data_IF_198790862995
#
_entry.id   IF_198790862995
#
_cell.length_a   1.000
_cell.length_b   1.000
_cell.length_c   1.000
_cell.angle_alpha   90.00
_cell.angle_beta   90.00
_cell.angle_gamma   90.00
#
_symmetry.space_group_name_H-M   'P 1'
#
loop_
_entity.id
_entity.type
_entity.pdbx_description
1 polymer ?
#
# COMPACT_ATOMS: atom_id res chain seq x y z
N UNK A 1 -9.21 -5.75 -23.47
CA UNK A 1 -7.74 -6.11 -22.58
C UNK A 1 -6.52 -6.56 -23.04
N UNK A 2 -5.50 -6.00 -23.34
CA UNK A 2 -4.22 -6.39 -24.20
C UNK A 2 -3.16 -6.78 -22.89
N UNK A 3 -2.75 -7.92 -23.01
CA UNK A 3 -1.60 -8.71 -22.06
C UNK A 3 -0.31 -8.44 -22.60
N UNK A 4 0.60 -7.73 -22.35
CA UNK A 4 2.03 -7.81 -22.76
C UNK A 4 3.28 -8.11 -21.97
N UNK A 5 4.54 -8.73 -22.30
CA UNK A 5 5.37 -9.36 -21.42
C UNK A 5 6.86 -8.80 -21.34
N UNK A 6 6.67 -7.79 -22.54
CA UNK A 6 7.85 -7.20 -22.68
C UNK A 6 8.14 -5.37 -22.56
N UNK A 7 9.45 -5.02 -22.03
CA UNK A 7 9.33 -3.50 -22.20
C UNK A 7 8.77 -2.76 -23.69
N UNK A 8 9.11 -3.99 -25.09
CA UNK A 8 9.02 -3.74 -26.23
C UNK A 8 7.65 -3.39 -26.56
N UNK A 9 6.93 -4.58 -26.23
CA UNK A 9 5.84 -4.77 -26.59
C UNK A 9 4.29 -3.53 -25.79
N UNK A 10 5.24 -3.12 -24.46
CA UNK A 10 4.30 -2.17 -23.85
C UNK A 10 4.48 -0.97 -24.36
N UNK A 11 5.57 -1.02 -24.56
CA UNK A 11 5.98 1.10 -25.66
C UNK A 11 4.72 0.64 -26.72
N UNK A 12 4.99 -0.14 -27.80
CA UNK A 12 4.59 -0.35 -29.05
C UNK A 12 2.60 0.21 -28.66
N UNK A 13 2.12 -1.06 -27.66
CA UNK A 13 0.95 -0.50 -27.07
C UNK A 13 0.98 0.93 -26.43
N UNK A 14 1.36 1.38 -26.01
CA UNK A 14 1.39 3.16 -25.05
C UNK A 14 1.84 4.23 -26.44
N UNK A 15 2.02 3.70 -27.33
CA UNK A 15 2.94 4.61 -28.49
C UNK A 15 1.95 5.30 -28.58
N UNK A 16 0.70 4.90 -28.94
CA UNK A 16 -0.56 5.24 -29.57
C UNK A 16 -1.44 6.42 -28.29
N UNK A 17 -0.97 6.19 -27.25
CA UNK A 17 -1.90 6.93 -26.29
C UNK A 17 -1.50 8.17 -25.73
N UNK A 18 -2.31 8.71 -25.51
CA UNK A 18 -1.54 10.27 -24.99
C UNK A 18 -1.27 10.08 -23.37
N UNK A 19 0.13 10.28 -23.09
CA UNK A 19 0.65 9.97 -21.71
C UNK A 19 0.35 10.46 -20.97
N UNK A 20 -0.42 11.70 -21.06
CA UNK A 20 -1.40 12.56 -19.76
C UNK A 20 -2.99 11.74 -19.33
N UNK A 21 -3.76 10.88 -20.46
CA UNK A 21 -4.23 9.87 -20.21
C UNK A 21 -3.96 8.38 -19.75
N UNK A 22 -2.82 8.51 -19.29
CA UNK A 22 -2.60 7.03 -18.32
C UNK A 22 -2.59 6.77 -16.78
N UNK A 23 -3.11 6.11 -16.76
CA UNK A 23 -2.84 5.98 -15.11
C UNK A 23 -2.23 4.32 -15.02
N UNK A 24 -1.77 4.14 -14.04
CA UNK A 24 -1.03 2.79 -13.85
C UNK A 24 -1.12 2.39 -12.26
N UNK A 25 -1.67 1.26 -11.81
CA UNK A 25 -1.77 0.23 -10.91
C UNK A 25 -1.05 -0.69 -11.03
N UNK A 26 0.19 -0.23 -9.89
CA UNK A 26 1.31 -1.76 -9.35
C UNK A 26 0.56 -2.16 -8.65
N UNK A 27 0.74 -3.58 -8.94
CA UNK A 27 0.30 -4.79 -7.73
C UNK A 27 1.81 -5.95 -7.87
N UNK A 28 1.68 -6.12 -6.84
CA UNK A 28 2.92 -7.40 -5.96
C UNK A 28 2.47 -8.26 -5.87
N UNK A 29 1.09 -8.82 -6.12
CA UNK A 29 0.87 -10.47 -5.27
C UNK A 29 -0.63 -11.07 -6.45
N UNK A 30 -1.53 -11.64 -5.25
CA UNK A 30 -2.61 -12.41 -5.36
C UNK A 30 -3.78 -11.29 -5.50
N UNK A 31 -4.22 -11.13 -6.73
CA UNK A 31 -5.47 -9.96 -6.61
C UNK A 31 -6.80 -10.08 -5.57
N UNK A 32 -6.79 -9.26 -5.50
CA UNK A 32 -8.38 -9.41 -4.60
C UNK A 32 -9.42 -7.95 -4.70
N UNK A 33 -10.42 -7.87 -3.76
CA UNK A 33 -11.45 -6.86 -4.28
C UNK A 33 -10.28 -5.66 -4.23
N UNK A 34 -9.53 -5.13 -3.35
CA UNK A 34 -9.04 -3.87 -3.31
C UNK A 34 -7.82 -3.72 -4.17
N UNK A 35 -7.25 -4.31 -4.87
CA UNK A 35 -6.51 -4.07 -6.25
C UNK A 35 -7.61 -4.23 -7.29
N UNK A 36 -9.23 -4.64 -7.47
CA UNK A 36 -9.96 -4.16 -8.20
C UNK A 36 -10.38 -2.56 -8.23
N UNK A 37 -10.59 -2.01 -6.90
CA UNK A 37 -11.10 -0.41 -6.55
C UNK A 37 -10.13 0.31 -6.77
N UNK A 38 -8.77 -0.17 -7.13
CA UNK A 38 -7.76 0.90 -7.29
C UNK A 38 -7.87 0.65 -9.01
N UNK A 39 -8.05 -0.25 -9.99
CA UNK A 39 -8.11 0.19 -11.11
C UNK A 39 -9.22 0.60 -11.88
N UNK A 40 -10.53 0.51 -10.79
CA UNK A 40 -11.91 1.41 -11.05
C UNK A 40 -11.83 2.55 -10.88
N UNK A 41 -11.32 2.67 -9.85
CA UNK A 41 -10.70 4.26 -9.41
C UNK A 41 -10.05 4.99 -10.88
N UNK A 42 -8.51 4.25 -10.95
CA UNK A 42 -7.51 4.23 -12.52
C UNK A 42 -8.77 4.66 -13.11
N UNK A 43 -9.79 3.89 -14.33
CA UNK A 43 -10.83 4.10 -15.03
C UNK A 43 -11.48 5.25 -14.74
N UNK A 44 -11.78 5.40 -13.64
CA UNK A 44 -12.83 6.60 -13.96
C UNK A 44 -12.05 7.79 -14.39
N UNK A 45 -10.98 8.09 -13.69
CA UNK A 45 -9.96 9.45 -14.13
C UNK A 45 -8.55 9.21 -15.45
N UNK A 46 -8.78 8.15 -15.68
CA UNK A 46 -7.86 8.42 -16.99
C UNK A 46 -8.28 7.43 -18.17
N UNK A 47 -7.92 7.66 -19.64
CA UNK A 47 -8.55 7.17 -20.99
C UNK A 47 -7.55 5.83 -20.54
N UNK A 48 -6.61 5.53 -20.36
CA UNK A 48 -6.05 4.36 -20.65
C UNK A 48 -5.48 3.67 -18.85
N UNK A 49 -5.53 2.89 -18.65
CA UNK A 49 -5.18 1.67 -17.65
C UNK A 49 -4.39 0.60 -17.94
N UNK A 50 -2.93 0.69 -17.04
CA UNK A 50 -2.25 -0.18 -17.58
C UNK A 50 -1.98 -0.61 -16.06
N UNK A 51 -1.89 -2.12 -15.67
CA UNK A 51 -1.76 -2.93 -14.57
C UNK A 51 -0.37 -3.52 -14.66
N UNK A 52 0.47 -3.21 -13.69
CA UNK A 52 1.45 -4.30 -13.32
C UNK A 52 1.19 -5.60 -12.40
N UNK A 53 1.33 -6.63 -12.64
CA UNK A 53 1.13 -7.83 -11.80
C UNK A 53 1.76 -9.61 -12.54
N UNK A 54 1.96 -10.56 -11.48
CA UNK A 54 2.20 -11.42 -11.91
C UNK A 54 1.20 -12.96 -11.36
N UNK A 55 0.25 -12.19 -11.78
CA UNK A 55 -1.22 -13.51 -11.64
C UNK A 55 -2.26 -12.78 -12.02
N UNK A 56 -3.09 -13.96 -12.83
CA UNK A 56 -4.51 -13.96 -12.89
C UNK A 56 -5.34 -13.19 -13.45
N UNK A 57 -5.58 -12.29 -14.79
CA UNK A 57 -5.64 -11.43 -15.57
C UNK A 57 -7.51 -10.95 -15.80
N UNK A 58 -8.64 -11.50 -15.36
CA UNK A 58 -9.58 -12.14 -15.49
C UNK A 58 -9.95 -10.94 -14.61
N UNK A 59 -9.85 -10.98 -13.67
CA UNK A 59 -10.13 -9.99 -12.96
C UNK A 59 -9.97 -8.37 -13.37
N UNK A 60 -9.20 -8.15 -14.03
CA UNK A 60 -8.62 -6.91 -14.28
C UNK A 60 -9.17 -6.17 -15.42
N UNK A 61 -9.72 -7.51 -16.29
CA UNK A 61 -10.38 -7.22 -17.46
C UNK A 61 -12.10 -6.60 -16.78
N UNK A 62 -12.46 -7.24 -16.13
CA UNK A 62 -13.95 -6.87 -15.41
C UNK A 62 -13.84 -5.76 -14.71
N UNK A 63 -12.59 -5.02 -14.09
CA UNK A 63 -12.42 -3.71 -13.78
C UNK A 63 -11.90 -2.54 -14.74
N UNK A 64 -11.47 -2.60 -15.69
CA UNK A 64 -11.52 -1.79 -16.63
C UNK A 64 -10.33 -1.54 -17.11
N UNK A 65 -9.03 -2.71 -16.79
CA UNK A 65 -8.03 -2.59 -17.29
C UNK A 65 -8.11 -2.56 -18.89
N UNK A 66 -6.75 -1.74 -19.36
CA UNK A 66 -6.72 -1.49 -20.88
C UNK A 66 -5.64 -2.53 -21.01
N UNK A 67 -4.33 -2.46 -20.24
CA UNK A 67 -3.26 -3.27 -20.87
C UNK A 67 -2.52 -4.05 -19.38
N UNK A 68 -2.20 -5.04 -19.10
CA UNK A 68 -1.70 -5.82 -18.10
C UNK A 68 -0.28 -6.24 -18.60
N UNK A 69 0.58 -5.82 -17.62
CA UNK A 69 2.02 -6.06 -18.24
C UNK A 69 2.94 -6.84 -17.18
N UNK A 70 2.83 -7.76 -17.37
CA UNK A 70 3.57 -9.12 -16.55
C UNK A 70 4.94 -9.46 -17.56
N UNK A 71 6.26 -8.47 -17.22
CA UNK A 71 7.58 -8.60 -17.25
C UNK A 71 7.85 -10.02 -16.41
N UNK A 72 9.02 -10.56 -16.69
CA UNK A 72 9.37 -11.40 -16.10
C UNK A 72 11.14 -10.91 -15.52
N UNK A 73 11.56 -11.76 -14.86
CA UNK A 73 12.53 -10.87 -13.85
C UNK A 73 13.63 -10.31 -14.50
N UNK A 74 13.86 -11.33 -15.77
CA UNK A 74 15.26 -10.79 -16.79
C UNK A 74 14.86 -9.42 -17.33
N UNK A 75 13.44 -9.47 -17.54
CA UNK A 75 12.77 -8.40 -18.13
C UNK A 75 12.43 -7.15 -17.59
N UNK A 76 12.75 -6.85 -16.30
CA UNK A 76 12.83 -6.16 -14.75
C UNK A 76 14.37 -5.92 -15.09
N UNK A 77 15.12 -6.73 -14.59
CA UNK A 77 16.26 -6.66 -14.37
C UNK A 77 17.41 -7.30 -15.24
N UNK A 78 17.69 -6.65 -16.57
CA UNK A 78 18.81 -7.30 -17.13
C UNK A 78 19.98 -7.30 -16.49
N UNK A 79 20.14 -5.99 -16.03
CA UNK A 79 21.24 -6.07 -15.03
C UNK A 79 20.97 -5.83 -13.36
N UNK A 80 22.03 -5.77 -12.71
CA UNK A 80 21.35 -5.86 -11.12
C UNK A 80 21.20 -4.59 -11.01
N UNK A 81 20.51 -3.88 -10.00
CA UNK A 81 19.81 -2.55 -9.69
C UNK A 81 20.25 -2.42 -8.28
N UNK A 82 21.15 -1.46 -8.83
CA UNK A 82 22.29 -1.00 -7.34
C UNK A 82 21.86 -0.04 -6.86
N UNK A 83 21.23 0.91 -7.16
CA UNK A 83 20.35 1.92 -6.78
C UNK A 83 20.16 1.91 -5.31
N UNK A 84 20.11 3.17 -4.87
CA UNK A 84 19.76 3.27 -2.98
C UNK A 84 19.01 5.37 -3.19
N UNK A 85 17.79 4.41 -2.36
CA UNK A 85 17.41 6.09 -2.23
C UNK A 85 17.33 6.52 -0.79
N UNK A 86 17.65 7.52 -0.84
CA UNK A 86 17.88 8.11 0.89
C UNK A 86 15.99 8.44 1.24
N UNK A 87 15.52 7.94 2.33
CA UNK A 87 14.13 7.87 2.74
C UNK A 87 14.38 8.87 4.17
N UNK A 88 15.58 9.30 4.46
CA UNK A 88 15.86 9.54 6.02
C UNK A 88 15.51 9.16 7.37
N UNK A 89 14.25 9.65 7.73
CA UNK A 89 13.78 8.79 8.82
C UNK A 89 12.55 7.88 8.20
N UNK A 90 12.25 8.11 7.12
CA UNK A 90 10.67 7.35 6.80
C UNK A 90 10.84 5.90 6.83
N UNK A 91 11.89 5.22 6.54
CA UNK A 91 11.85 3.83 6.60
C UNK A 91 12.93 3.17 7.71
N UNK A 92 12.84 4.28 8.21
CA UNK A 92 13.51 3.65 9.99
C UNK A 92 13.14 3.59 10.73
N UNK A 93 11.50 3.40 10.50
CA UNK A 93 10.33 3.50 11.49
C UNK A 93 9.51 1.95 11.22
N UNK A 94 8.63 1.95 11.95
CA UNK A 94 7.13 0.60 11.60
C UNK A 94 8.32 -0.55 10.63
N UNK A 95 7.24 -0.32 9.47
CA UNK A 95 7.49 -1.68 8.79
C UNK A 95 9.15 -1.85 8.04
N UNK A 96 9.42 -0.55 7.80
CA UNK A 96 11.33 -0.36 7.48
C UNK A 96 11.98 -0.31 8.94
N UNK A 97 11.84 -0.32 9.67
CA UNK A 97 12.56 -0.58 10.53
C UNK A 97 12.68 -2.33 11.19
N UNK A 98 11.46 -3.66 10.76
CA UNK A 98 11.54 -4.50 11.34
C UNK A 98 11.98 -5.23 9.66
N UNK A 99 11.71 -4.21 8.53
CA UNK A 99 12.53 -5.17 7.19
C UNK A 99 13.03 -4.21 6.33
N UNK A 100 14.48 -4.33 7.02
CA UNK A 100 15.47 -3.85 6.55
C UNK A 100 15.92 -4.20 4.74
N UNK A 101 15.71 -2.94 4.07
CA UNK A 101 16.66 -2.95 2.54
C UNK A 101 14.91 -3.14 1.92
N UNK A 102 13.85 -3.76 2.67
CA UNK A 102 12.51 -3.56 1.94
C UNK A 102 11.61 -2.47 0.68
N UNK A 103 12.15 -0.93 1.39
CA UNK A 103 11.44 -0.30 0.65
C UNK A 103 12.75 0.37 0.13
N UNK A 104 13.59 0.29 -0.29
CA UNK A 104 14.17 0.48 -1.30
C UNK A 104 14.16 -0.76 -2.65
N UNK A 105 14.12 -2.10 -2.68
CA UNK A 105 13.38 -2.55 -3.31
C UNK A 105 12.03 -2.34 -3.87
N UNK A 106 11.26 -1.75 -2.86
CA UNK A 106 10.12 -1.19 -3.22
C UNK A 106 10.15 -0.05 -4.46
N UNK A 107 10.93 0.92 -3.91
CA UNK A 107 11.20 1.88 -4.47
C UNK A 107 12.33 1.56 -5.92
N UNK A 108 13.05 0.32 -6.05
CA UNK A 108 13.92 0.36 -6.95
C UNK A 108 12.77 -0.44 -8.11
N UNK A 109 11.56 -1.79 -7.84
CA UNK A 109 10.47 -1.90 -8.85
C UNK A 109 9.90 -0.99 -9.05
N UNK A 110 9.15 0.23 -8.37
CA UNK A 110 8.25 1.27 -8.57
C UNK A 110 8.85 2.32 -9.61
N UNK A 111 9.78 2.77 -9.15
CA UNK A 111 10.53 3.56 -10.27
C UNK A 111 11.00 2.93 -11.54
N UNK A 112 10.98 1.41 -11.97
CA UNK A 112 10.94 0.79 -12.95
C UNK A 112 9.83 1.03 -13.77
N UNK A 113 8.72 0.30 -13.03
CA UNK A 113 7.21 0.67 -13.76
C UNK A 113 7.20 2.42 -14.65
N UNK A 114 7.79 2.87 -13.27
CA UNK A 114 7.13 4.72 -14.00
C UNK A 114 7.98 5.13 -15.04
N UNK A 115 9.36 4.70 -14.83
CA UNK A 115 10.02 4.61 -16.50
C UNK A 115 9.80 3.48 -17.71
N UNK A 116 9.37 2.91 -17.20
CA UNK A 116 8.54 2.05 -18.29
C UNK A 116 7.26 2.36 -19.09
N UNK A 117 6.12 2.70 -18.31
CA UNK A 117 4.91 3.31 -18.38
C UNK A 117 4.58 4.47 -18.74
N UNK A 118 5.51 5.45 -18.11
CA UNK A 118 5.48 6.89 -18.09
C UNK A 118 4.19 7.30 -17.49
N UNK A 119 3.23 6.98 -16.38
CA UNK A 119 2.03 7.41 -16.15
C UNK A 119 1.82 8.81 -15.91
N UNK A 120 0.63 9.29 -16.17
CA UNK A 120 0.04 10.85 -15.60
C UNK A 120 -0.33 10.43 -13.92
N UNK A 121 -0.84 9.09 -13.70
CA UNK A 121 -1.33 8.94 -12.39
C UNK A 121 -0.76 7.58 -11.90
N UNK A 122 -0.24 7.08 -10.54
CA UNK A 122 -0.39 5.88 -10.13
C UNK A 122 -1.42 5.67 -9.14
N UNK A 123 -2.03 4.52 -8.89
CA UNK A 123 -2.78 4.36 -7.72
C UNK A 123 -2.02 3.61 -6.58
N UNK A 124 -2.58 3.89 -5.45
CA UNK A 124 -1.56 3.26 -4.26
C UNK A 124 -2.74 2.98 -3.16
N UNK A 125 -3.09 1.66 -2.87
CA UNK A 125 -3.81 1.56 -1.11
C UNK A 125 -3.39 2.19 0.28
N UNK A 126 -4.49 3.11 0.55
CA UNK A 126 -3.86 3.54 2.25
C UNK A 126 -3.39 2.47 2.99
N UNK A 127 -4.21 1.38 2.82
CA UNK A 127 -3.45 0.12 3.49
C UNK A 127 -1.82 0.08 3.80
N UNK A 128 -1.35 0.33 2.67
CA UNK A 128 0.12 0.38 2.91
C UNK A 128 0.88 1.48 3.19
N UNK A 129 0.49 2.63 4.01
CA UNK A 129 0.41 3.60 4.06
C UNK A 129 2.00 4.36 4.24
N UNK A 130 2.86 3.82 4.92
CA UNK A 130 4.07 4.28 4.86
C UNK A 130 4.73 3.55 3.42
N UNK A 131 4.01 2.54 3.04
CA UNK A 131 5.00 2.52 1.11
C UNK A 131 4.42 3.68 0.64
N UNK A 132 3.01 4.22 0.66
CA UNK A 132 3.08 5.52 -0.01
C UNK A 132 3.69 6.64 0.24
N UNK A 133 4.21 7.14 1.19
CA UNK A 133 5.17 7.76 1.52
C UNK A 133 6.61 7.51 1.43
N UNK A 134 6.76 6.44 1.36
CA UNK A 134 8.22 6.01 0.51
C UNK A 134 8.21 6.25 -1.04
N UNK A 135 7.22 5.71 -2.20
CA UNK A 135 7.03 6.55 -2.89
C UNK A 135 6.69 7.43 -3.41
N UNK A 136 6.20 8.17 -2.64
CA UNK A 136 6.08 9.87 -3.08
C UNK A 136 7.48 10.57 -2.53
N UNK A 137 8.29 9.84 -1.36
CA UNK A 137 10.04 10.45 -1.68
C UNK A 137 10.47 9.69 -2.55
N UNK A 138 10.59 8.68 -3.18
CA UNK A 138 11.41 8.27 -4.33
C UNK A 138 11.07 9.10 -5.49
N UNK A 139 9.87 9.52 -6.10
CA UNK A 139 9.12 10.66 -6.91
C UNK A 139 9.73 11.36 -6.67
N UNK A 140 9.14 12.36 -5.51
CA UNK A 140 10.52 13.77 -5.72
C UNK A 140 11.93 13.16 -5.71
N UNK A 141 12.71 12.60 -4.90
CA UNK A 141 13.87 12.49 -5.49
C UNK A 141 14.46 11.98 -7.20
N UNK A 142 13.61 11.72 -7.62
CA UNK A 142 14.12 10.82 -9.10
C UNK A 142 13.29 11.80 -10.36
N UNK A 143 12.45 12.92 -9.96
CA UNK A 143 11.59 13.94 -10.59
C UNK A 143 10.68 13.26 -11.49
N UNK A 144 10.16 12.37 -10.94
CA UNK A 144 8.92 11.88 -12.00
C UNK A 144 7.91 12.66 -12.48
N UNK A 145 7.56 13.33 -13.55
CA UNK A 145 6.01 14.27 -13.34
C UNK A 145 5.08 13.34 -13.63
N UNK A 146 4.58 12.71 -12.15
CA UNK A 146 3.08 12.28 -11.87
C UNK A 146 2.96 12.09 -10.82
N UNK A 147 1.51 11.91 -10.51
CA UNK A 147 1.03 11.98 -9.40
C UNK A 147 0.69 10.63 -8.76
N UNK A 148 0.91 10.55 -7.74
CA UNK A 148 0.60 9.52 -6.76
C UNK A 148 -0.94 9.59 -5.74
N UNK A 149 -1.65 8.65 -6.36
CA UNK A 149 -2.94 8.82 -6.39
C UNK A 149 -3.66 7.80 -4.89
N UNK A 150 -3.86 8.23 -3.84
CA UNK A 150 -3.91 7.61 -2.74
C UNK A 150 -5.58 7.30 -2.81
N UNK A 151 -5.87 5.90 -2.37
CA UNK A 151 -7.27 5.08 -2.34
C UNK A 151 -7.42 4.37 -1.53
N UNK A 152 -8.34 4.77 -0.73
CA UNK A 152 -9.18 4.33 0.67
C UNK A 152 -8.63 2.65 1.16
N UNK A 153 -8.61 3.06 1.81
CA UNK A 153 -8.87 1.26 2.28
C UNK A 153 -9.91 0.24 2.37
N UNK A 154 -9.45 -0.69 1.72
CA UNK A 154 -11.18 -1.87 0.90
C UNK A 154 -10.91 -2.81 1.89
N UNK A 155 -12.42 -2.79 2.85
CA UNK A 155 -12.67 -3.81 4.11
C UNK A 155 -13.68 -5.15 3.68
N UNK A 156 -13.65 -6.16 4.09
CA UNK A 156 -14.86 -7.38 3.95
C UNK A 156 -15.92 -6.38 5.03
N UNK A 157 -16.71 -7.43 4.55
CA UNK A 157 -17.79 -6.80 5.45
C UNK A 157 -17.83 -6.80 7.05
N UNK A 158 -16.85 -7.84 7.77
CA UNK A 158 -16.83 -7.99 8.80
C UNK A 158 -15.63 -6.36 9.31
N UNK A 159 -14.87 -6.08 8.60
CA UNK A 159 -14.28 -4.57 8.84
C UNK A 159 -12.99 -4.58 8.35
N UNK A 160 -12.69 -6.68 8.25
CA UNK A 160 -10.79 -6.50 8.12
C UNK A 160 -10.77 -5.87 6.82
N UNK A 161 -9.33 -5.68 6.46
CA UNK A 161 -8.76 -5.35 5.41
C UNK A 161 -8.31 -5.99 4.33
N UNK A 162 -8.39 -5.74 3.31
CA UNK A 162 -8.44 -6.89 2.67
C UNK A 162 -7.05 -6.97 2.26
N UNK A 163 -6.27 -8.01 1.99
CA UNK A 163 -5.17 -8.27 1.84
C UNK A 163 -5.00 -9.87 1.52
N UNK A 164 -3.94 -10.12 0.13
CA UNK A 164 -3.77 -11.54 -0.03
C UNK A 164 -3.21 -12.43 0.87
N UNK A 165 -2.96 -11.82 1.96
CA UNK A 165 -2.40 -12.78 3.53
C UNK A 165 -3.02 -13.07 4.39
N UNK A 166 -5.03 -12.29 4.07
CA UNK A 166 -6.02 -12.99 4.84
C UNK A 166 -6.06 -14.59 4.53
N UNK A 167 -6.38 -14.84 3.66
CA UNK A 167 -6.24 -16.46 2.92
C UNK A 167 -5.33 -17.14 3.65
N UNK A 168 -4.26 -16.86 4.09
CA UNK A 168 -2.89 -17.20 4.78
C UNK A 168 -3.29 -17.61 6.16
N UNK A 169 -4.74 -17.05 6.76
CA UNK A 169 -4.97 -17.36 8.34
C UNK A 169 -5.63 -18.75 8.09
N UNK A 170 -5.36 -19.37 9.27
CA UNK A 170 -6.45 -20.45 10.51
C UNK A 170 -7.76 -19.98 10.92
N UNK A 171 -8.57 -20.75 10.52
CA UNK A 171 -10.47 -20.32 10.59
C UNK A 171 -10.33 -19.61 12.40
N UNK A 172 -9.49 -20.24 13.06
CA UNK A 172 -9.83 -19.03 14.65
C UNK A 172 -8.85 -17.91 14.58
N UNK A 173 -8.06 -17.52 13.89
CA UNK A 173 -7.17 -16.00 13.46
C UNK A 173 -7.89 -15.50 12.96
N UNK A 174 -8.74 -16.13 11.30
CA UNK A 174 -9.15 -15.48 11.01
C UNK A 174 -10.92 -14.87 11.37
N UNK A 175 -11.12 -15.39 12.37
CA UNK A 175 -12.24 -15.02 12.63
C UNK A 175 -11.66 -14.12 13.34
N UNK A 176 -10.92 -14.25 14.57
CA UNK A 176 -10.17 -12.67 15.26
C UNK A 176 -9.92 -11.72 14.32
N UNK A 177 -9.16 -11.86 13.63
CA UNK A 177 -8.75 -10.73 12.53
C UNK A 177 -9.62 -9.32 12.49
N UNK A 178 -10.70 -9.12 12.70
CA UNK A 178 -11.45 -8.15 12.65
C UNK A 178 -11.33 -7.64 13.91
N UNK A 179 -11.03 -7.89 14.38
CA UNK A 179 -10.85 -7.09 16.02
C UNK A 179 -9.87 -6.07 16.04
N UNK A 180 -8.76 -6.05 15.05
CA UNK A 180 -8.03 -4.86 14.42
C UNK A 180 -8.80 -4.12 14.25
N UNK A 181 -9.67 -3.87 13.12
CA UNK A 181 -10.21 -2.93 12.74
C UNK A 181 -11.27 -2.24 13.55
N UNK A 182 -11.93 -3.22 14.12
CA UNK A 182 -12.70 -2.44 15.73
C UNK A 182 -11.83 -1.65 16.80
N UNK A 183 -10.57 -2.41 17.17
CA UNK A 183 -9.97 -1.72 18.35
C UNK A 183 -9.29 -0.23 17.59
N UNK A 184 -8.88 -0.02 16.13
CA UNK A 184 -8.51 1.17 15.79
C UNK A 184 -9.56 2.19 15.34
N UNK A 185 -11.11 1.52 15.41
CA UNK A 185 -12.29 2.69 15.10
C UNK A 185 -12.44 3.22 16.45
N UNK A 186 -13.18 2.59 17.44
CA UNK A 186 -12.50 2.61 19.17
C UNK A 186 -11.77 3.68 19.93
N UNK A 187 -10.72 3.41 19.14
CA UNK A 187 -9.39 3.88 19.34
C UNK A 187 -9.53 5.53 18.62
N UNK A 188 -9.67 5.31 17.13
CA UNK A 188 -9.99 6.97 16.73
C UNK A 188 -11.25 7.70 17.38
N UNK A 189 -12.35 7.16 17.94
CA UNK A 189 -13.54 7.82 18.58
C UNK A 189 -13.13 8.42 20.04
N UNK A 190 -12.18 7.74 20.56
CA UNK A 190 -11.89 8.41 22.03
C UNK A 190 -10.54 9.21 21.96
N UNK A 191 -10.00 9.31 20.65
CA UNK A 191 -8.82 10.09 20.42
C UNK A 191 -8.56 11.04 21.04
N UNK A 192 -9.35 12.00 21.06
CA UNK A 192 -9.54 12.92 21.92
C UNK A 192 -9.99 13.60 22.96
N UNK A 193 -9.98 12.23 24.53
CA UNK A 193 -9.64 12.30 25.62
C UNK A 193 -8.54 11.26 26.04
N UNK A 194 -7.55 10.98 25.31
CA UNK A 194 -6.07 10.52 25.62
C UNK A 194 -4.96 10.98 24.77
N UNK A 195 -4.08 10.92 25.28
CA UNK A 195 -2.47 10.86 24.85
C UNK A 195 -1.98 10.21 23.92
N UNK A 196 -1.08 10.28 22.99
CA UNK A 196 -0.85 9.25 22.01
C UNK A 196 -0.44 7.65 22.72
N UNK A 197 0.47 8.17 23.63
CA UNK A 197 0.62 7.07 24.69
C UNK A 197 -0.85 6.12 25.06
N UNK A 198 -1.55 6.52 25.86
CA UNK A 198 -2.62 6.03 25.92
C UNK A 198 -3.68 5.28 24.95
N UNK A 199 -3.81 6.17 24.01
CA UNK A 199 -4.54 5.46 22.58
C UNK A 199 -3.39 4.19 22.37
N UNK A 200 -2.10 4.59 22.42
CA UNK A 200 -1.41 2.82 21.92
C UNK A 200 -1.89 1.88 22.90
N UNK A 201 -1.76 2.00 24.23
CA UNK A 201 -2.52 1.14 25.31
C UNK A 201 -3.81 0.56 25.29
N UNK A 202 -4.56 1.57 24.32
CA UNK A 202 -5.62 1.17 24.44
C UNK A 202 -6.41 0.45 23.00
N UNK A 203 -5.78 0.91 22.59
CA UNK A 203 -5.57 0.27 20.84
C UNK A 203 -4.75 -1.80 21.16
N UNK A 204 -3.85 -1.45 21.73
CA UNK A 204 -3.26 -2.86 22.23
C UNK A 204 -4.63 -3.80 22.46
N UNK A 205 -4.71 -3.43 23.99
CA UNK A 205 -5.60 -3.99 25.02
C UNK A 205 -6.73 -4.72 24.10
N UNK A 206 -6.91 -3.79 23.22
CA UNK A 206 -8.51 -4.19 22.54
C UNK A 206 -8.40 -4.87 21.32
N UNK A 207 -7.21 -5.30 20.50
CA UNK A 207 -6.78 -6.33 19.56
C UNK A 207 -6.33 -6.91 20.08
N UNK A 208 -5.81 -7.06 21.33
CA UNK A 208 -5.58 -8.84 22.04
C UNK A 208 -6.19 -9.24 22.92
N UNK A 209 -7.45 -8.55 22.65
CA UNK A 209 -8.66 -9.00 23.98
C UNK A 209 -8.89 -10.66 23.30
N UNK A 210 -8.96 -10.89 22.16
CA UNK A 210 -8.95 -12.37 22.38
C UNK A 210 -8.15 -13.80 22.65
N UNK A 211 -6.80 -12.94 22.61
CA UNK A 211 -5.53 -13.46 22.90
C UNK A 211 -5.10 -14.75 21.65
N UNK A 212 -5.66 -14.74 20.78
CA UNK A 212 -5.07 -15.18 19.44
C UNK A 212 -4.44 -13.56 18.59
N UNK A 213 -4.53 -12.67 18.92
CA UNK A 213 -3.72 -11.34 18.23
C UNK A 213 -2.62 -11.09 19.05
N UNK A 214 -1.24 -10.59 18.26
CA UNK A 214 -0.21 -9.99 19.01
C UNK A 214 0.18 -8.49 18.35
N UNK A 215 0.14 -7.37 18.89
CA UNK A 215 0.28 -6.39 18.51
C UNK A 215 1.71 -6.19 18.79
N UNK A 216 2.16 -6.17 17.08
CA UNK A 216 3.86 -5.80 17.33
C UNK A 216 4.20 -4.14 17.48
N UNK A 217 3.26 -3.46 16.72
CA UNK A 217 3.37 -2.21 17.03
C UNK A 217 2.13 -1.51 17.15
N UNK A 218 1.49 -0.58 17.49
CA UNK A 218 0.41 0.45 17.42
C UNK A 218 1.44 2.02 17.36
N UNK A 219 1.31 2.78 16.57
CA UNK A 219 2.08 4.08 16.34
C UNK A 219 1.18 5.47 16.07
N UNK A 220 0.99 6.34 16.42
CA UNK A 220 0.33 7.46 16.34
C UNK A 220 1.43 8.19 15.52
N UNK A 221 1.54 8.51 14.37
CA UNK A 221 2.85 9.70 13.58
C UNK A 221 2.09 10.05 12.70
N UNK A 222 2.72 11.63 12.61
CA UNK A 222 2.50 12.78 11.64
C UNK A 222 2.64 11.79 9.88
N UNK A 223 1.78 12.08 9.45
CA UNK A 223 1.34 11.08 7.77
C UNK A 223 2.26 11.92 6.80
N UNK A 224 3.22 12.90 7.23
CA UNK A 224 4.36 13.22 5.94
C UNK A 224 5.39 12.78 6.51
N UNK A 225 6.22 12.64 7.62
CA UNK A 225 6.93 12.23 8.09
C UNK A 225 7.27 10.88 8.65
N UNK A 226 6.11 9.87 9.01
CA UNK A 226 6.06 8.83 9.37
C UNK A 226 6.60 9.03 10.97
N UNK A 227 7.18 10.18 11.18
CA UNK A 227 7.22 10.36 12.71
C UNK A 227 6.59 10.17 13.82
N UNK A 228 6.37 9.57 14.85
CA UNK A 228 5.92 9.10 15.77
C UNK A 228 5.48 10.60 16.91
N UNK A 229 4.23 11.07 17.08
CA UNK A 229 3.75 11.74 17.56
C UNK A 229 3.64 11.86 19.62
N UNK A 230 3.84 12.54 20.41
CA UNK A 230 3.57 12.82 21.83
C UNK A 230 2.64 13.55 21.88
N UNK A 231 2.23 14.54 21.33
CA UNK A 231 0.99 15.27 21.67
C UNK A 231 0.63 15.35 20.00
N UNK A 232 -0.87 15.82 19.94
CA UNK A 232 -1.81 15.87 19.23
C UNK A 232 -1.38 17.30 18.13
N UNK A 233 -1.14 18.53 18.58
CA UNK A 233 -0.55 19.68 18.34
C UNK A 233 0.50 19.35 17.59
N UNK A 234 1.20 18.32 17.67
CA UNK A 234 2.94 18.12 16.78
C UNK A 234 2.39 17.57 15.35
N UNK A 235 1.48 17.78 15.24
CA UNK A 235 0.76 17.81 13.55
C UNK A 235 -0.41 17.78 13.22
N UNK A 236 -0.46 18.09 12.27
CA UNK A 236 -2.34 18.37 11.83
C UNK A 236 -2.73 17.27 11.16
N UNK A 237 -2.02 16.17 10.55
CA UNK A 237 -2.08 15.37 10.12
C UNK A 237 -1.69 13.80 10.91
N UNK A 238 -2.75 13.34 11.60
CA UNK A 238 -2.40 12.41 12.14
C UNK A 238 -2.82 10.84 12.07
N UNK A 239 -1.75 10.05 11.83
CA UNK A 239 -2.27 8.58 11.60
C UNK A 239 -2.07 7.50 12.38
N UNK A 240 -3.08 6.77 13.17
CA UNK A 240 -2.73 5.41 13.76
C UNK A 240 -2.31 4.06 13.01
N UNK A 241 -1.19 3.90 12.88
CA UNK A 241 -0.62 2.40 12.14
C UNK A 241 -0.04 1.40 13.13
N UNK A 242 -1.03 0.12 12.30
CA UNK A 242 -0.20 -0.91 13.43
C UNK A 242 -0.30 -2.03 12.73
N UNK A 243 0.58 -3.05 13.26
CA UNK A 243 1.08 -4.56 12.57
C UNK A 243 0.86 -5.51 13.83
N UNK A 244 -0.02 -6.51 13.10
CA UNK A 244 -0.19 -7.17 14.46
C UNK A 244 -0.12 -9.01 13.55
N UNK A 245 0.79 -9.71 14.59
CA UNK A 245 0.83 -11.03 14.57
C UNK A 245 -0.70 -11.87 14.81
N UNK A 246 -1.02 -12.67 13.98
CA UNK A 246 -2.12 -13.55 13.56
C UNK A 246 -1.64 -15.21 13.64
N UNK A 247 -1.35 -15.60 14.65
CA UNK A 247 -0.53 -16.84 14.18
C UNK A 247 0.70 -16.98 13.52
N UNK A 248 0.57 -17.57 12.16
CA UNK A 248 2.13 -17.19 11.64
C UNK A 248 1.75 -16.12 10.32
N UNK A 249 0.99 -15.46 10.50
CA UNK A 249 0.43 -14.29 9.76
C UNK A 249 0.51 -12.76 9.99
N UNK A 250 1.37 -12.24 9.39
CA UNK A 250 1.55 -10.90 9.58
C UNK A 250 0.29 -9.93 8.91
N UNK A 251 -0.12 -9.15 9.53
CA UNK A 251 -1.41 -8.16 8.98
C UNK A 251 -1.21 -6.75 9.22
N UNK A 252 -1.02 -5.34 8.52
CA UNK A 252 -1.16 -4.53 8.82
C UNK A 252 -2.48 -3.57 8.32
N UNK A 253 -2.83 -2.63 9.50
CA UNK A 253 -4.18 -1.54 8.73
C UNK A 253 -3.75 -0.56 9.64
N UNK A 254 -4.68 0.58 9.31
CA UNK A 254 -4.04 1.74 10.05
C UNK A 254 -5.91 2.77 9.64
N UNK A 255 -5.67 4.05 10.58
CA UNK A 255 -6.95 4.35 10.51
C UNK A 255 -6.54 6.04 10.93
N UNK A 256 -6.86 6.85 10.00
CA UNK A 256 -6.28 8.48 10.74
C UNK A 256 -7.37 8.82 11.85
N UNK A 257 -6.69 9.52 12.98
CA UNK A 257 -6.89 10.29 14.05
C UNK A 257 -6.76 11.65 14.22
N UNK A 258 -6.42 12.05 13.47
CA UNK A 258 -6.84 13.84 13.06
C UNK A 258 -6.48 14.11 11.46
#
# INVERSE_FOLDING_TARGET
>A
MKTVTSVKALREVLSAVDSTGIGLVPTMGALHAGHRSLVERARRENATVVVSVFVNCALLEAAGADVVFMPSVEEMYPVPDLRQYDFGRIDKVMEGATRPGHFNGVAQVVSKFFAMVQPARAYFGEKDFQQIAVVKSMVAQSGFPLEIVECGIVRGDDGLALSSRNALLDAAHRAAAPDICRALRLGAERAAGMTPAELADFVTRETERSGLLEVIYFQSVDALTMQQVAAWDESERIQGCIAVQAGAVRLIDNIRIK
#
